data_IF_092516538948
#
_entry.id   IF_092516538948
#
_cell.length_a   1.000
_cell.length_b   1.000
_cell.length_c   1.000
_cell.angle_alpha   90.00
_cell.angle_beta   90.00
_cell.angle_gamma   90.00
#
_symmetry.space_group_name_H-M   'P 1'
#
loop_
_entity.id
_entity.type
_entity.pdbx_description
1 polymer ?
#
# COMPACT_ATOMS: atom_id res chain seq x y z
N UNK A 1 -31.28 -9.13 6.87
CA UNK A 1 -29.65 -8.92 7.17
C UNK A 1 -29.52 -8.39 5.49
N UNK A 2 -28.25 -7.39 5.75
CA UNK A 2 -27.40 -7.52 4.01
C UNK A 2 -26.85 -8.59 3.34
N UNK A 3 -27.29 -8.95 2.61
CA UNK A 3 -26.87 -9.41 1.57
C UNK A 3 -25.47 -9.12 0.04
N UNK A 4 -24.29 -9.65 0.21
CA UNK A 4 -23.21 -9.54 -0.51
C UNK A 4 -23.72 -9.95 -1.78
N UNK A 5 -23.24 -9.05 -3.14
CA UNK A 5 -23.57 -9.66 -4.75
C UNK A 5 -22.25 -9.71 -4.77
N UNK A 6 -21.91 -11.21 -4.58
CA UNK A 6 -20.45 -12.02 -4.69
C UNK A 6 -19.96 -12.38 -6.62
N UNK A 7 -21.20 -12.18 -7.39
CA UNK A 7 -21.22 -11.61 -8.86
C UNK A 7 -20.54 -10.40 -8.94
N UNK A 8 -21.27 -9.79 -8.57
CA UNK A 8 -20.78 -7.85 -9.41
C UNK A 8 -19.30 -7.78 -8.39
N UNK A 9 -19.17 -8.28 -7.01
CA UNK A 9 -17.95 -8.42 -6.53
C UNK A 9 -16.68 -8.60 -7.23
N UNK A 10 -16.75 -10.16 -7.57
CA UNK A 10 -16.19 -10.52 -8.67
C UNK A 10 -15.67 -10.09 -9.67
N UNK A 11 -16.99 -9.83 -10.50
CA UNK A 11 -16.46 -8.71 -11.84
C UNK A 11 -15.54 -7.20 -11.18
N UNK A 12 -15.78 -6.82 -10.34
CA UNK A 12 -14.96 -5.67 -9.51
C UNK A 12 -13.72 -6.24 -9.67
N UNK A 13 -13.24 -7.45 -8.82
CA UNK A 13 -11.78 -7.43 -8.51
C UNK A 13 -11.31 -7.94 -9.99
N UNK A 14 -11.86 -8.60 -10.86
CA UNK A 14 -11.69 -8.89 -12.47
C UNK A 14 -11.05 -7.24 -13.13
N UNK A 15 -11.78 -6.73 -12.76
CA UNK A 15 -11.76 -5.07 -13.36
C UNK A 15 -10.29 -4.18 -12.71
N UNK A 16 -10.41 -4.47 -11.31
CA UNK A 16 -9.18 -4.32 -10.52
C UNK A 16 -7.84 -4.91 -11.23
N UNK A 17 -7.87 -5.83 -11.66
CA UNK A 17 -6.86 -6.96 -11.65
C UNK A 17 -6.47 -6.43 -13.03
N UNK A 18 -7.59 -6.28 -14.30
CA UNK A 18 -7.62 -6.59 -15.82
C UNK A 18 -5.80 -5.55 -15.84
N UNK A 19 -4.43 -6.24 -16.80
CA UNK A 19 -4.10 -5.32 -16.88
C UNK A 19 -4.11 -4.85 -18.72
N UNK A 20 -4.13 -3.76 -19.09
CA UNK A 20 -4.82 -3.37 -20.77
C UNK A 20 -3.27 -3.77 -21.36
N UNK A 21 -1.82 -4.05 -21.05
CA UNK A 21 -0.84 -3.92 -21.77
C UNK A 21 -0.68 -5.65 -22.38
N UNK A 22 -1.55 -6.70 -21.17
CA UNK A 22 -1.58 -8.04 -21.52
C UNK A 22 -2.93 -8.66 -21.85
N UNK A 23 -3.81 -7.33 -22.11
CA UNK A 23 -5.43 -7.73 -22.36
C UNK A 23 -6.34 -8.61 -21.72
N UNK A 24 -5.50 -8.65 -20.73
CA UNK A 24 -6.24 -9.87 -19.75
C UNK A 24 -6.29 -9.76 -18.15
N UNK A 25 -7.42 -10.06 -16.94
CA UNK A 25 -7.06 -9.89 -15.73
C UNK A 25 -6.30 -10.81 -15.04
N UNK A 26 -5.61 -10.62 -14.39
CA UNK A 26 -4.27 -10.76 -13.58
C UNK A 26 -4.77 -12.10 -12.25
N UNK A 27 -6.42 -12.37 -12.78
CA UNK A 27 -6.73 -13.14 -11.22
C UNK A 27 -6.93 -14.55 -11.82
N UNK A 28 -6.23 -15.60 -10.55
CA UNK A 28 -5.66 -16.52 -10.78
C UNK A 28 -6.68 -17.75 -11.14
N UNK A 29 -6.50 -18.82 -12.07
CA UNK A 29 -7.00 -19.99 -12.48
C UNK A 29 -8.14 -20.34 -12.14
N UNK A 30 -8.55 -20.08 -10.29
CA UNK A 30 -9.25 -20.58 -9.39
C UNK A 30 -10.76 -20.02 -9.79
N UNK A 31 -10.45 -18.68 -10.63
CA UNK A 31 -11.48 -17.72 -10.84
C UNK A 31 -12.61 -17.98 -11.68
N UNK A 32 -11.78 -18.54 -12.78
CA UNK A 32 -12.88 -19.37 -14.32
C UNK A 32 -13.60 -20.71 -13.83
N UNK A 33 -12.98 -21.33 -12.46
CA UNK A 33 -13.74 -22.33 -12.13
C UNK A 33 -15.54 -22.22 -11.67
N UNK A 34 -16.27 -23.19 -12.17
CA UNK A 34 -17.85 -23.33 -11.82
C UNK A 34 -18.16 -23.89 -11.23
N UNK A 35 -16.93 -25.04 -10.81
CA UNK A 35 -17.13 -25.68 -9.19
C UNK A 35 -17.00 -24.62 -7.57
N UNK A 36 -16.50 -23.92 -8.06
CA UNK A 36 -16.24 -23.28 -6.78
C UNK A 36 -17.55 -22.34 -6.59
N UNK A 37 -18.15 -22.12 -5.41
CA UNK A 37 -19.13 -20.96 -5.01
C UNK A 37 -18.48 -19.69 -5.20
N UNK A 38 -19.02 -18.55 -5.49
CA UNK A 38 -19.10 -16.93 -5.61
C UNK A 38 -18.12 -16.70 -4.36
N UNK A 39 -18.86 -16.55 -3.44
CA UNK A 39 -18.35 -16.38 -1.61
C UNK A 39 -16.71 -16.99 -1.94
N UNK A 40 -16.72 -18.23 -1.86
CA UNK A 40 -15.14 -18.80 -1.96
C UNK A 40 -14.31 -17.91 -2.99
N UNK A 41 -15.02 -18.27 -3.87
CA UNK A 41 -14.24 -17.46 -5.34
C UNK A 41 -13.30 -16.15 -4.69
N UNK A 42 -14.56 -15.59 -3.79
CA UNK A 42 -14.21 -14.04 -3.56
C UNK A 42 -13.02 -14.08 -2.61
N UNK A 43 -13.11 -14.47 -1.80
CA UNK A 43 -12.58 -14.82 -0.52
C UNK A 43 -11.09 -15.30 -1.09
N UNK A 44 -10.85 -16.20 -1.58
CA UNK A 44 -10.10 -16.56 -2.35
C UNK A 44 -9.21 -15.62 -3.43
N UNK A 45 -9.13 -14.59 -4.10
CA UNK A 45 -9.27 -13.56 -5.08
C UNK A 45 -8.97 -12.56 -3.83
N UNK A 46 -9.12 -12.22 -3.39
CA UNK A 46 -9.45 -10.86 -2.82
C UNK A 46 -7.54 -10.91 -1.56
N UNK A 47 -7.52 -12.11 -1.16
CA UNK A 47 -5.84 -12.52 -0.97
C UNK A 47 -4.90 -12.73 -1.23
N UNK A 48 -5.02 -12.70 -2.73
CA UNK A 48 -4.19 -13.10 -3.49
C UNK A 48 -2.94 -11.61 -4.51
N UNK A 49 -2.25 -11.97 -4.43
CA UNK A 49 -1.15 -10.75 -4.96
C UNK A 49 -1.61 -10.91 -6.50
N UNK A 50 -0.97 -8.96 -7.09
CA UNK A 50 -1.58 -9.44 -8.61
C UNK A 50 -0.47 -10.13 -9.11
N UNK A 51 0.67 -10.51 -8.94
CA UNK A 51 1.76 -11.20 -9.39
C UNK A 51 3.23 -10.53 -9.07
N UNK A 52 4.31 -11.15 -9.30
CA UNK A 52 5.64 -10.69 -9.43
C UNK A 52 6.14 -9.88 -10.54
N UNK A 53 5.93 -10.63 -11.72
CA UNK A 53 6.06 -10.28 -13.08
C UNK A 53 5.29 -8.55 -12.96
N UNK A 54 3.72 -8.77 -12.69
CA UNK A 54 3.27 -7.17 -12.57
C UNK A 54 4.31 -6.33 -11.61
N UNK A 55 4.69 -6.65 -10.73
CA UNK A 55 5.60 -5.64 -10.01
C UNK A 55 6.68 -5.36 -10.13
N UNK A 56 7.45 -6.57 -11.05
CA UNK A 56 8.74 -5.80 -11.49
C UNK A 56 9.08 -4.57 -13.04
N UNK A 57 7.51 -4.97 -14.01
CA UNK A 57 7.39 -4.04 -14.50
C UNK A 57 6.89 -3.13 -14.04
N UNK A 58 6.12 -2.69 -12.67
CA UNK A 58 6.03 -1.21 -12.44
C UNK A 58 7.26 -0.20 -11.84
N UNK A 59 7.79 -0.90 -11.36
CA UNK A 59 9.48 -0.89 -10.26
C UNK A 59 10.37 -0.62 -12.32
N UNK A 60 10.15 -1.44 -12.64
CA UNK A 60 11.00 -0.78 -14.69
C UNK A 60 10.38 0.34 -14.99
N UNK A 61 9.02 0.38 -14.98
CA UNK A 61 8.68 2.02 -15.18
C UNK A 61 9.41 2.92 -14.13
N UNK A 62 9.24 2.72 -12.96
CA UNK A 62 10.03 4.15 -12.23
C UNK A 62 11.48 4.21 -12.91
N UNK A 63 12.09 2.91 -12.83
CA UNK A 63 13.82 3.11 -13.15
C UNK A 63 13.80 3.94 -14.71
N UNK A 64 12.74 3.76 -15.24
CA UNK A 64 13.10 4.50 -16.58
C UNK A 64 12.74 6.12 -16.61
N UNK A 65 11.66 6.51 -15.48
CA UNK A 65 11.16 7.28 -15.10
C UNK A 65 12.62 8.17 -14.73
N UNK A 66 13.61 7.66 -14.09
CA UNK A 66 14.49 8.14 -12.75
C UNK A 66 15.60 8.45 -13.87
N UNK A 67 15.84 7.67 -14.82
CA UNK A 67 16.81 7.45 -16.25
C UNK A 67 16.54 9.12 -16.86
N UNK A 68 15.11 9.09 -17.10
CA UNK A 68 14.76 10.47 -17.99
C UNK A 68 15.10 11.73 -17.26
N UNK A 69 15.24 11.51 -15.98
CA UNK A 69 15.24 12.74 -15.15
C UNK A 69 16.57 12.88 -14.94
N UNK A 70 17.56 11.78 -14.73
CA UNK A 70 18.88 11.72 -14.42
C UNK A 70 19.60 12.70 -15.37
N UNK A 71 19.28 12.24 -16.77
CA UNK A 71 19.56 12.75 -17.97
C UNK A 71 19.47 13.85 -18.34
N UNK A 72 18.30 14.19 -17.85
CA UNK A 72 17.80 15.61 -18.14
C UNK A 72 17.70 16.80 -16.98
N UNK A 73 18.04 16.67 -16.13
CA UNK A 73 18.36 17.27 -15.07
C UNK A 73 19.75 18.05 -14.86
N UNK A 74 19.68 19.18 -15.01
CA UNK A 74 21.15 20.35 -14.63
C UNK A 74 20.91 21.03 -13.93
N UNK A 75 20.83 20.40 -12.79
CA UNK A 75 20.99 21.10 -11.18
C UNK A 75 22.38 21.18 -10.28
N UNK A 76 22.33 22.07 -9.52
CA UNK A 76 23.68 21.69 -8.65
C UNK A 76 24.00 21.29 -7.77
N UNK A 77 22.66 20.21 -7.57
CA UNK A 77 23.05 19.09 -6.21
C UNK A 77 22.94 18.13 -6.49
N UNK A 78 23.24 16.78 -6.12
CA UNK A 78 23.10 15.60 -6.12
C UNK A 78 21.41 14.80 -5.84
N UNK A 79 21.26 13.49 -6.22
CA UNK A 79 20.01 13.27 -6.04
C UNK A 79 20.10 11.97 -5.97
N UNK A 80 18.59 11.66 -4.60
CA UNK A 80 18.88 9.84 -4.00
C UNK A 80 17.41 9.68 -5.06
N UNK A 81 17.42 8.24 -4.79
CA UNK A 81 15.81 7.67 -5.71
C UNK A 81 15.36 6.85 -4.49
N UNK A 82 14.63 6.40 -4.26
CA UNK A 82 13.96 5.07 -3.61
C UNK A 82 12.16 4.97 -4.04
N UNK A 83 12.05 4.36 -4.09
CA UNK A 83 10.75 3.66 -4.25
C UNK A 83 9.79 3.17 -2.98
N UNK A 84 8.58 3.92 -3.29
CA UNK A 84 7.57 3.82 -2.48
C UNK A 84 6.31 3.00 -2.60
N UNK A 85 5.44 3.17 -2.17
CA UNK A 85 3.76 2.39 -2.42
C UNK A 85 3.40 0.92 -2.36
N UNK A 86 2.68 0.70 -2.29
CA UNK A 86 1.99 -1.00 -2.00
C UNK A 86 2.77 -2.17 -3.05
N UNK A 87 3.06 -1.78 -3.68
CA UNK A 87 3.75 -2.75 -4.46
C UNK A 87 5.24 -2.89 -4.06
N UNK A 88 6.10 -2.32 -3.18
CA UNK A 88 7.28 -2.18 -2.30
C UNK A 88 6.98 -3.41 -1.42
N UNK A 89 5.63 -3.57 -0.72
CA UNK A 89 5.08 -4.17 0.41
C UNK A 89 4.36 -5.34 -0.49
N UNK A 90 4.09 -6.17 -1.66
CA UNK A 90 3.40 -6.53 -2.14
C UNK A 90 1.63 -7.08 -1.70
N UNK A 91 0.92 -5.80 -1.51
CA UNK A 91 -0.31 -5.18 -0.92
C UNK A 91 -0.81 -4.85 -1.76
N UNK A 92 -0.51 -4.58 -2.98
CA UNK A 92 -1.20 -3.69 -4.23
C UNK A 92 -2.29 -4.47 -4.20
N UNK A 93 -3.97 -4.26 -4.71
CA UNK A 93 -4.82 -5.13 -5.11
C UNK A 93 -5.40 -4.37 -6.58
N UNK A 94 -5.00 -3.59 -7.06
CA UNK A 94 -5.23 -3.23 -8.51
C UNK A 94 -3.79 -3.12 -9.57
N UNK A 95 -4.16 -2.97 -10.82
CA UNK A 95 -3.56 -2.64 -11.76
C UNK A 95 -3.42 -0.86 -11.67
N UNK A 96 -2.38 -0.22 -11.99
CA UNK A 96 -2.11 1.02 -11.54
C UNK A 96 -2.17 1.93 -9.69
N UNK A 97 -2.02 0.80 -9.24
CA UNK A 97 -1.87 1.08 -7.57
C UNK A 97 -0.45 2.46 -7.70
N UNK A 98 -0.91 2.86 -6.34
CA UNK A 98 -0.27 4.36 -6.03
C UNK A 98 1.11 3.48 -6.06
N UNK A 99 2.24 4.28 -6.96
CA UNK A 99 3.53 3.73 -6.96
C UNK A 99 4.60 4.95 -7.13
N UNK A 100 4.88 5.76 -6.09
CA UNK A 100 6.03 6.79 -5.41
C UNK A 100 7.84 6.29 -6.05
N UNK A 101 7.85 7.40 -6.77
CA UNK A 101 9.39 7.32 -7.01
C UNK A 101 9.89 8.36 -6.09
N UNK A 102 10.22 8.58 -5.46
CA UNK A 102 10.85 9.42 -4.42
C UNK A 102 12.54 10.22 -5.11
N UNK A 103 12.07 11.57 -5.56
CA UNK A 103 13.40 12.20 -6.17
C UNK A 103 13.78 13.07 -4.78
N UNK A 104 14.92 12.78 -4.18
CA UNK A 104 15.61 13.30 -3.25
C UNK A 104 16.53 13.96 -2.92
N UNK A 105 16.67 15.41 -2.94
CA UNK A 105 17.44 16.58 -2.88
C UNK A 105 18.13 16.28 -1.83
N UNK A 106 20.10 15.34 -2.47
CA UNK A 106 20.93 14.43 -1.29
C UNK A 106 22.06 15.45 -1.13
N UNK A 107 21.48 16.68 -0.61
CA UNK A 107 22.26 18.11 -0.47
C UNK A 107 21.84 18.67 0.53
N UNK A 108 20.61 18.82 1.21
CA UNK A 108 19.83 19.30 2.24
C UNK A 108 19.21 17.58 2.83
N UNK A 109 20.27 17.81 4.50
CA UNK A 109 20.01 16.41 5.23
C UNK A 109 19.42 17.13 6.71
N UNK A 110 17.77 17.36 6.61
CA UNK A 110 17.31 17.22 8.13
C UNK A 110 17.56 16.72 8.92
N UNK A 111 17.57 16.77 10.25
CA UNK A 111 17.88 16.02 11.69
C UNK A 111 16.86 16.79 12.48
N UNK A 112 16.75 15.54 13.16
CA UNK A 112 15.90 15.84 14.28
C UNK A 112 16.45 16.99 15.40
N UNK A 113 15.71 17.59 16.01
CA UNK A 113 16.58 17.94 17.12
C UNK A 113 17.50 17.74 17.88
N UNK A 114 17.67 16.66 18.15
CA UNK A 114 18.69 15.95 19.30
C UNK A 114 20.11 15.26 18.56
N UNK A 115 20.04 15.91 16.74
CA UNK A 115 20.73 15.20 16.28
C UNK A 115 21.67 16.51 16.01
N UNK A 116 23.49 16.66 16.16
CA UNK A 116 23.94 17.76 15.60
C UNK A 116 23.95 17.85 14.01
N UNK A 117 24.47 19.41 13.90
CA UNK A 117 23.94 19.59 12.23
C UNK A 117 25.81 19.39 11.94
N UNK A 118 26.03 17.80 11.12
CA UNK A 118 27.25 18.07 10.65
C UNK A 118 27.97 18.04 8.90
N UNK A 119 26.80 18.92 8.51
CA UNK A 119 26.71 19.22 6.95
C UNK A 119 27.08 20.76 6.61
N UNK A 120 28.37 21.18 6.26
CA UNK A 120 28.70 22.49 5.53
C UNK A 120 27.97 22.44 4.10
N UNK A 121 26.84 23.18 4.14
CA UNK A 121 26.30 23.92 3.53
C UNK A 121 27.07 25.00 2.79
N UNK A 122 27.07 24.95 1.27
CA UNK A 122 27.33 26.44 0.60
C UNK A 122 25.76 26.82 0.64
N UNK A 123 25.57 28.16 0.86
CA UNK A 123 24.81 28.95 1.03
C UNK A 123 23.57 28.91 0.05
N UNK A 124 22.42 27.78 -0.30
CA UNK A 124 21.50 27.43 -0.68
C UNK A 124 20.67 27.58 -0.47
N UNK A 125 19.04 28.22 -0.78
CA UNK A 125 17.76 27.86 0.00
C UNK A 125 17.09 26.66 -0.57
N UNK A 126 17.25 25.91 0.45
CA UNK A 126 16.23 24.65 -0.12
C UNK A 126 14.61 24.71 -0.16
N UNK A 127 14.10 25.62 -0.13
CA UNK A 127 13.19 25.84 -0.94
C UNK A 127 12.91 26.17 -2.18
N UNK A 128 14.09 26.93 -3.00
CA UNK A 128 14.31 27.64 -3.84
C UNK A 128 14.93 26.28 -4.69
N UNK A 129 15.85 25.53 -4.20
CA UNK A 129 16.49 24.18 -4.70
C UNK A 129 15.42 23.24 -4.75
N UNK A 130 13.87 22.93 -4.21
CA UNK A 130 13.18 21.87 -4.27
C UNK A 130 12.05 22.24 -5.44
N UNK A 131 11.73 23.61 -5.47
CA UNK A 131 11.01 24.33 -6.55
C UNK A 131 11.94 24.42 -7.82
N UNK A 132 12.96 24.69 -8.12
CA UNK A 132 13.62 24.27 -9.36
C UNK A 132 13.98 22.83 -9.73
N UNK A 133 14.21 21.71 -8.53
CA UNK A 133 13.71 20.68 -8.65
C UNK A 133 12.50 20.33 -9.53
N UNK A 134 11.50 20.53 -9.34
CA UNK A 134 10.10 20.27 -9.81
C UNK A 134 9.79 21.11 -11.21
N UNK A 135 10.02 22.09 -11.45
CA UNK A 135 10.19 22.49 -12.60
C UNK A 135 10.56 22.03 -13.46
N UNK A 136 12.07 21.47 -13.54
CA UNK A 136 12.88 21.06 -14.47
C UNK A 136 12.42 19.40 -14.59
N UNK A 137 11.92 18.71 -13.20
CA UNK A 137 11.40 17.30 -13.55
C UNK A 137 10.25 17.59 -14.41
N UNK A 138 9.20 18.76 -14.10
CA UNK A 138 8.23 19.52 -14.90
C UNK A 138 8.62 18.99 -16.20
N UNK A 139 9.21 19.89 -16.64
CA UNK A 139 10.27 20.04 -18.06
C UNK A 139 10.44 18.70 -19.26
N UNK A 140 11.08 18.08 -18.16
CA UNK A 140 11.40 16.65 -18.65
C UNK A 140 10.85 15.63 -18.75
N UNK A 141 9.84 15.06 -17.97
CA UNK A 141 8.54 14.87 -17.75
C UNK A 141 7.38 14.98 -19.16
N UNK A 142 7.46 16.23 -19.32
CA UNK A 142 6.30 16.82 -20.11
C UNK A 142 7.45 16.75 -21.98
N UNK A 143 8.55 16.44 -21.72
CA UNK A 143 8.90 15.93 -23.39
C UNK A 143 9.32 14.53 -23.34
N UNK A 144 8.88 13.38 -22.18
CA UNK A 144 8.90 12.10 -23.07
C UNK A 144 7.67 11.52 -22.49
N UNK A 145 6.90 12.08 -22.10
CA UNK A 145 5.34 11.51 -21.88
C UNK A 145 4.01 11.94 -22.08
N UNK A 146 3.60 11.73 -22.60
CA UNK A 146 2.15 12.74 -23.94
C UNK A 146 1.35 12.47 -22.45
N UNK A 147 1.52 11.94 -21.24
CA UNK A 147 0.36 11.91 -20.12
C UNK A 147 1.10 12.24 -19.20
N UNK A 148 0.89 13.48 -18.64
CA UNK A 148 2.21 14.28 -17.09
C UNK A 148 0.62 15.21 -16.50
N UNK A 149 0.24 14.36 -15.31
CA UNK A 149 -0.42 15.48 -14.68
C UNK A 149 0.79 16.28 -13.74
N UNK A 150 0.67 17.54 -13.29
CA UNK A 150 1.09 18.21 -12.46
C UNK A 150 0.39 19.25 -11.71
N UNK A 151 -0.60 18.60 -11.27
CA UNK A 151 -2.15 19.34 -10.01
C UNK A 151 -1.32 18.88 -9.08
N UNK A 152 -0.94 17.79 -8.43
CA UNK A 152 -1.01 17.13 -7.25
C UNK A 152 -0.01 18.46 -6.36
N UNK A 153 -0.04 18.53 -5.26
CA UNK A 153 0.60 19.49 -4.22
C UNK A 153 1.80 19.22 -3.99
N UNK A 154 2.33 17.33 -3.95
CA UNK A 154 3.20 16.77 -3.77
C UNK A 154 4.53 15.78 -4.51
N UNK A 155 3.27 15.74 -5.67
CA UNK A 155 3.63 15.14 -7.08
C UNK A 155 3.56 15.34 -8.14
N UNK A 156 4.41 14.77 -9.19
CA UNK A 156 4.27 14.93 -10.47
C UNK A 156 3.77 13.50 -10.70
N UNK A 157 2.43 13.57 -11.71
CA UNK A 157 1.81 12.02 -12.05
C UNK A 157 2.33 11.94 -13.68
N UNK A 158 2.78 10.32 -13.80
CA UNK A 158 3.05 10.19 -15.07
C UNK A 158 2.37 8.54 -15.43
N UNK A 159 1.99 9.08 -16.81
CA UNK A 159 1.04 7.53 -17.31
C UNK A 159 2.46 7.07 -18.70
N UNK A 160 2.95 5.82 -18.38
CA UNK A 160 3.83 5.53 -19.29
C UNK A 160 3.29 4.51 -19.92
N UNK A 161 2.80 4.71 -20.97
CA UNK A 161 2.02 4.16 -22.03
C UNK A 161 2.79 2.87 -22.78
N UNK A 162 3.78 2.42 -23.13
CA UNK A 162 4.76 1.33 -23.32
C UNK A 162 4.71 0.43 -22.63
N UNK A 163 4.71 0.97 -20.56
CA UNK A 163 4.75 -0.60 -19.58
C UNK A 163 2.92 -0.74 -19.20
N UNK A 164 2.22 0.52 -19.54
CA UNK A 164 0.84 0.74 -19.08
C UNK A 164 1.01 0.51 -17.76
N UNK A 165 2.01 2.00 -17.25
CA UNK A 165 1.97 2.27 -15.77
C UNK A 165 2.27 3.76 -15.19
N UNK A 166 1.28 3.60 -14.31
CA UNK A 166 1.25 5.20 -13.55
C UNK A 166 2.69 5.17 -12.66
N UNK A 167 3.39 6.59 -12.62
CA UNK A 167 4.41 6.69 -11.78
C UNK A 167 4.02 8.03 -10.77
N UNK A 168 4.42 8.31 -9.51
CA UNK A 168 4.20 9.32 -8.71
C UNK A 168 5.64 9.90 -8.40
N UNK A 169 6.22 10.52 -8.84
CA UNK A 169 7.52 11.47 -9.42
C UNK A 169 7.46 12.44 -7.72
N UNK A 170 7.58 12.10 -6.20
CA UNK A 170 7.41 12.51 -5.37
C UNK A 170 9.02 13.00 -4.72
N UNK A 171 8.46 14.60 -4.40
CA UNK A 171 9.97 15.52 -4.76
C UNK A 171 10.21 15.55 -2.96
N UNK A 172 11.38 15.47 -2.33
CA UNK A 172 11.12 15.35 -0.78
C UNK A 172 13.21 15.53 -0.58
N UNK A 173 13.16 15.96 0.73
CA UNK A 173 14.30 15.79 1.55
C UNK A 173 14.77 14.78 2.22
N UNK A 174 15.50 14.27 2.38
CA UNK A 174 15.91 13.52 3.73
C UNK A 174 15.86 13.95 4.69
N UNK A 175 15.93 13.28 6.01
CA UNK A 175 15.42 13.36 7.49
C UNK A 175 16.29 12.40 7.97
N UNK A 176 17.00 12.73 8.88
CA UNK A 176 18.04 12.05 9.69
C UNK A 176 17.37 11.79 11.14
N UNK A 177 17.34 10.74 11.85
CA UNK A 177 17.43 10.60 13.44
C UNK A 177 19.00 10.19 13.63
N UNK A 178 18.74 10.39 15.35
CA UNK A 178 20.13 9.32 16.10
C UNK A 178 20.58 8.31 15.44
N UNK A 179 19.60 7.26 15.45
CA UNK A 179 19.53 5.93 15.16
C UNK A 179 19.95 5.93 13.79
N UNK A 180 19.94 6.53 12.70
CA UNK A 180 20.05 6.66 11.62
C UNK A 180 21.77 6.53 11.35
N UNK A 181 21.99 7.77 11.81
CA UNK A 181 23.63 8.11 12.04
C UNK A 181 24.57 6.96 12.76
N UNK A 182 24.02 6.60 13.69
CA UNK A 182 24.68 5.38 14.72
C UNK A 182 24.30 3.69 13.60
N UNK A 183 23.40 3.42 13.01
CA UNK A 183 23.46 2.43 12.30
C UNK A 183 23.56 1.88 10.96
N UNK A 184 23.37 3.73 10.36
CA UNK A 184 23.32 3.83 8.48
C UNK A 184 22.38 2.84 7.81
N UNK A 185 21.23 2.43 8.79
CA UNK A 185 20.49 1.38 8.42
C UNK A 185 19.12 2.70 8.19
N UNK A 186 18.65 2.72 6.32
CA UNK A 186 17.29 3.24 6.24
C UNK A 186 16.26 3.52 6.81
N UNK A 187 15.76 2.11 7.55
CA UNK A 187 14.93 2.08 8.59
C UNK A 187 14.73 2.68 9.24
N UNK A 188 15.15 3.64 9.72
CA UNK A 188 15.32 4.53 10.77
C UNK A 188 15.86 6.39 10.50
N UNK A 189 15.51 6.21 8.33
CA UNK A 189 15.53 7.37 8.05
C UNK A 189 14.46 7.46 7.20
N UNK A 190 14.22 8.97 7.98
CA UNK A 190 12.82 9.73 7.21
C UNK A 190 13.29 10.83 5.84
N UNK A 191 11.84 11.32 5.73
CA UNK A 191 12.00 12.16 4.28
C UNK A 191 10.86 13.27 4.87
N UNK A 192 11.06 14.87 4.19
CA UNK A 192 10.37 15.79 4.44
C UNK A 192 9.88 15.62 2.75
N UNK A 193 8.39 15.35 2.96
CA UNK A 193 7.50 15.74 1.15
C UNK A 193 7.64 17.12 1.16
N UNK A 194 7.50 17.35 0.39
CA UNK A 194 7.10 19.10 0.25
C UNK A 194 6.15 19.39 -0.10
N UNK A 195 4.80 20.03 0.41
CA UNK A 195 3.50 20.49 -0.58
C UNK A 195 4.00 22.25 -1.17
N UNK A 196 3.61 21.33 -2.04
CA UNK A 196 4.12 23.09 -3.27
C UNK A 196 3.28 24.24 -2.96
N UNK A 197 1.79 23.65 -2.68
CA UNK A 197 0.87 24.96 -2.93
C UNK A 197 0.84 25.95 -1.21
N UNK A 198 1.26 24.41 -0.14
CA UNK A 198 1.12 24.76 1.16
C UNK A 198 2.78 25.66 1.63
N UNK A 199 3.11 25.27 0.22
CA UNK A 199 5.05 25.71 1.44
C UNK A 199 5.72 24.82 2.60
N UNK A 200 4.69 23.83 2.58
CA UNK A 200 5.52 23.39 4.49
C UNK A 200 6.00 21.47 4.00
N UNK A 201 6.91 21.76 4.62
CA UNK A 201 7.70 19.91 4.84
C UNK A 201 6.40 19.20 5.55
N UNK A 202 6.46 18.10 5.13
CA UNK A 202 5.94 16.70 5.96
C UNK A 202 6.65 15.46 6.32
N UNK A 203 6.75 15.14 7.56
CA UNK A 203 7.69 13.87 7.71
C UNK A 203 6.98 13.40 7.12
N UNK A 204 7.81 12.12 6.81
CA UNK A 204 7.36 10.25 6.97
C UNK A 204 8.36 9.74 6.77
N UNK A 205 8.42 8.33 7.55
CA UNK A 205 9.10 7.75 7.52
C UNK A 205 8.86 5.96 6.81
N UNK A 206 8.88 6.23 4.89
CA UNK A 206 8.57 5.12 4.40
C UNK A 206 9.28 4.12 4.37
N UNK A 207 10.48 4.26 4.52
CA UNK A 207 11.41 2.62 4.87
C UNK A 207 11.18 2.18 6.16
N UNK A 208 10.42 2.85 7.40
CA UNK A 208 10.45 1.95 8.82
C UNK A 208 9.01 0.82 8.27
N UNK A 209 7.88 2.01 7.21
CA UNK A 209 6.95 1.50 6.94
C UNK A 209 6.95 0.17 6.35
N UNK A 210 7.49 -0.04 5.01
CA UNK A 210 7.82 -0.86 4.43
C UNK A 210 8.53 -1.78 4.90
N UNK A 211 9.52 -1.90 5.84
CA UNK A 211 10.47 -2.85 5.99
C UNK A 211 9.36 -3.70 7.43
N UNK A 212 8.87 -2.71 7.75
CA UNK A 212 8.28 -3.86 9.33
C UNK A 212 6.65 -4.34 8.74
N UNK A 213 6.51 -3.77 7.51
CA UNK A 213 4.84 -4.64 6.33
C UNK A 213 5.65 -6.36 6.29
N UNK A 214 7.12 -6.02 5.56
CA UNK A 214 7.47 -7.13 4.86
C UNK A 214 8.27 -8.17 6.08
N UNK A 215 8.79 -7.49 7.00
CA UNK A 215 9.26 -8.38 8.11
C UNK A 215 7.97 -9.61 8.98
N UNK A 216 6.53 -8.53 9.02
CA UNK A 216 5.70 -8.78 9.47
C UNK A 216 5.04 -10.03 8.70
N UNK A 217 5.29 -9.65 7.09
CA UNK A 217 4.95 -10.95 6.02
C UNK A 217 5.52 -12.33 6.46
N UNK A 218 7.16 -11.86 6.11
CA UNK A 218 8.14 -13.04 6.57
C UNK A 218 7.50 -13.47 7.67
N UNK A 219 7.39 -12.82 8.99
CA UNK A 219 7.17 -14.17 10.03
C UNK A 219 5.65 -14.61 10.31
N UNK A 220 4.96 -14.40 9.17
CA UNK A 220 3.82 -14.68 8.88
C UNK A 220 3.00 -15.36 7.64
N UNK A 221 4.51 -15.77 6.96
CA UNK A 221 4.33 -16.38 5.54
C UNK A 221 3.66 -15.54 4.75
N UNK A 222 3.88 -14.44 5.03
CA UNK A 222 2.66 -13.98 3.92
C UNK A 222 0.95 -13.62 4.49
N UNK A 223 0.62 -14.33 5.75
CA UNK A 223 -0.39 -14.11 5.85
C UNK A 223 -0.87 -12.72 6.83
N UNK A 224 -0.04 -11.79 6.96
CA UNK A 224 -0.71 -10.54 7.02
C UNK A 224 -0.89 -9.79 6.12
N UNK A 225 0.08 -9.68 4.58
CA UNK A 225 -0.04 -9.27 3.58
C UNK A 225 -0.90 -9.34 2.84
N UNK A 226 -1.58 -10.97 2.86
CA UNK A 226 -2.95 -11.52 2.54
C UNK A 226 -4.61 -10.91 3.25
N UNK A 227 -4.28 -10.81 4.54
CA UNK A 227 -5.05 -9.48 5.45
C UNK A 227 -4.96 -8.10 4.97
N UNK A 228 -4.35 -7.73 4.70
CA UNK A 228 -4.20 -6.35 3.96
C UNK A 228 -4.82 -5.81 2.94
N UNK A 229 -4.61 -7.13 1.64
CA UNK A 229 -5.33 -7.42 0.63
C UNK A 229 -6.53 -7.49 0.63
N UNK A 230 -6.98 -8.53 1.31
CA UNK A 230 -8.45 -8.83 2.35
C UNK A 230 -9.14 -7.30 2.25
N UNK A 231 -8.72 -6.93 3.32
CA UNK A 231 -9.13 -5.46 3.77
C UNK A 231 -9.48 -3.98 2.79
N UNK A 232 -7.98 -4.30 2.08
CA UNK A 232 -8.49 -2.85 0.84
C UNK A 232 -9.52 -3.32 -0.34
N UNK A 233 -9.82 -4.79 -0.65
CA UNK A 233 -10.47 -5.40 -1.53
C UNK A 233 -12.48 -5.01 -1.27
N UNK A 234 -12.53 -5.67 0.05
CA UNK A 234 -13.45 -5.28 1.04
C UNK A 234 -13.91 -3.58 0.99
N UNK A 235 -12.87 -2.80 1.29
CA UNK A 235 -12.84 -1.77 1.38
C UNK A 235 -13.43 -0.79 0.07
N UNK A 236 -12.94 -1.13 -1.04
CA UNK A 236 -12.94 -0.93 -2.36
C UNK A 236 -14.55 -1.33 -3.25
N UNK A 237 -14.90 -2.44 -2.12
CA UNK A 237 -16.32 -2.75 -2.93
C UNK A 237 -17.44 -2.39 -1.64
N UNK A 238 -17.03 -1.70 -0.71
CA UNK A 238 -17.90 -1.73 0.22
C UNK A 238 -17.90 0.35 0.77
N UNK A 239 -17.33 0.77 -0.05
CA UNK A 239 -17.28 2.37 -0.01
C UNK A 239 -16.97 2.86 1.12
N UNK A 240 -16.43 1.85 2.18
CA UNK A 240 -15.73 2.06 3.40
C UNK A 240 -14.38 3.01 3.26
N UNK A 241 -14.58 4.05 4.15
CA UNK A 241 -13.37 4.94 4.09
C UNK A 241 -12.16 5.16 4.80
N UNK A 242 -12.26 3.86 5.69
CA UNK A 242 -10.68 3.68 6.34
C UNK A 242 -9.31 3.83 5.13
N UNK A 243 -8.29 4.56 5.29
CA UNK A 243 -7.26 4.89 4.41
C UNK A 243 -6.26 3.23 4.15
N UNK A 244 -5.66 2.94 3.26
CA UNK A 244 -4.83 1.86 3.22
C UNK A 244 -3.72 2.25 4.60
N UNK A 245 -3.33 3.16 5.24
CA UNK A 245 -2.57 3.04 6.34
C UNK A 245 -2.87 2.81 7.50
N UNK A 246 -4.22 2.82 7.62
CA UNK A 246 -5.32 2.52 8.41
C UNK A 246 -5.43 0.87 8.59
N UNK A 247 -5.90 0.66 7.85
CA UNK A 247 -6.05 -0.69 7.41
C UNK A 247 -4.93 -1.47 7.63
N UNK A 248 -3.65 -0.88 7.12
CA UNK A 248 -2.58 -1.92 7.23
C UNK A 248 -1.75 -1.73 8.79
N UNK A 249 -2.26 -0.93 9.87
CA UNK A 249 -2.30 -1.11 11.08
C UNK A 249 -3.02 -1.24 11.59
N UNK A 250 -4.29 -2.10 11.60
CA UNK A 250 -5.09 -3.06 12.03
C UNK A 250 -4.66 -4.51 11.55
N UNK A 251 -4.21 -4.53 10.55
CA UNK A 251 -3.62 -6.31 10.29
C UNK A 251 -2.09 -5.84 10.94
N UNK A 252 -1.42 -5.08 11.17
CA UNK A 252 0.24 -5.46 11.91
C UNK A 252 -0.53 -5.47 13.00
N UNK A 253 -1.51 -5.11 14.40
CA UNK A 253 -1.71 -5.32 16.02
C UNK A 253 -2.22 -6.70 15.47
N UNK A 254 -2.40 -7.30 14.97
CA UNK A 254 -2.82 -8.78 14.86
C UNK A 254 -2.39 -10.01 15.64
N UNK A 255 -1.88 -10.48 16.17
CA UNK A 255 -0.54 -11.18 16.71
C UNK A 255 -0.28 -12.29 15.65
N UNK A 256 0.98 -13.18 15.29
CA UNK A 256 1.32 -13.66 13.88
C UNK A 256 1.00 -14.48 14.06
N UNK A 257 0.35 -15.61 14.65
CA UNK A 257 -0.46 -17.01 14.89
C UNK A 257 -1.47 -16.88 14.72
N UNK A 258 -2.46 -15.46 14.53
CA UNK A 258 -3.85 -15.41 14.64
C UNK A 258 -3.50 -15.04 12.87
N UNK A 259 -2.86 -15.13 11.99
CA UNK A 259 -2.93 -14.70 10.68
C UNK A 259 -2.17 -15.61 9.76
N UNK A 260 -2.88 -16.93 9.50
CA UNK A 260 -2.99 -17.88 8.73
C UNK A 260 -2.75 -17.70 7.17
N UNK A 261 -1.68 -18.30 6.42
CA UNK A 261 -1.74 -18.07 5.24
C UNK A 261 -1.82 -19.31 4.13
N UNK A 262 -1.87 -20.43 5.23
CA UNK A 262 -2.58 -21.53 3.80
C UNK A 262 -3.63 -21.34 3.00
N UNK A 263 -3.93 -21.73 1.74
CA UNK A 263 -4.83 -21.82 1.14
C UNK A 263 -5.96 -22.44 1.64
N UNK A 264 -6.99 -21.65 1.56
CA UNK A 264 -7.74 -22.57 2.38
C UNK A 264 -8.70 -22.11 3.65
N UNK A 265 -7.24 -21.47 3.93
CA UNK A 265 -7.90 -21.19 5.92
C UNK A 265 -8.41 -19.39 5.20
N UNK A 266 -8.63 -18.61 4.35
CA UNK A 266 -9.21 -17.10 4.41
C UNK A 266 -10.30 -16.65 5.03
N UNK A 267 -11.09 -17.89 5.36
CA UNK A 267 -12.47 -17.70 6.13
C UNK A 267 -11.31 -17.30 7.72
N UNK A 268 -10.71 -18.14 8.37
CA UNK A 268 -9.91 -17.99 9.18
C UNK A 268 -9.78 -16.96 9.14
N UNK A 269 -9.00 -16.50 8.33
CA UNK A 269 -8.22 -15.50 8.74
C UNK A 269 -9.07 -14.07 8.32
N UNK A 270 -10.23 -14.08 7.78
CA UNK A 270 -11.39 -13.35 7.85
C UNK A 270 -11.94 -12.83 9.31
N UNK A 271 -11.97 -14.37 10.04
CA UNK A 271 -13.13 -14.21 11.30
C UNK A 271 -11.90 -13.46 12.51
N UNK A 272 -10.64 -13.87 12.64
CA UNK A 272 -9.66 -13.04 13.18
C UNK A 272 -9.24 -11.86 13.17
N UNK A 273 -9.47 -11.23 11.83
CA UNK A 273 -9.24 -9.84 11.58
C UNK A 273 -10.48 -9.05 11.94
N UNK A 274 -11.84 -10.13 12.02
CA UNK A 274 -13.38 -9.44 12.22
C UNK A 274 -13.14 -9.13 13.77
N UNK A 275 -12.67 -10.73 14.99
CA UNK A 275 -12.53 -10.30 15.96
C UNK A 275 -11.53 -9.11 16.38
N UNK A 276 -10.34 -9.29 15.74
CA UNK A 276 -9.63 -7.60 16.29
C UNK A 276 -10.12 -6.61 15.66
N UNK A 277 -11.01 -6.03 15.01
CA UNK A 277 -11.73 -5.09 14.95
C UNK A 277 -12.75 -4.89 15.70
N UNK A 278 -13.42 -6.29 16.32
CA UNK A 278 -14.18 -5.78 17.63
C UNK A 278 -13.57 -5.48 18.44
N UNK A 279 -12.81 -6.05 18.96
CA UNK A 279 -11.43 -5.48 20.34
C UNK A 279 -11.38 -3.90 20.18
N UNK A 280 -10.61 -3.64 18.68
CA UNK A 280 -10.38 -2.69 18.36
C UNK A 280 -11.94 -1.36 18.57
N UNK A 281 -12.61 -1.65 18.50
CA UNK A 281 -14.08 -1.02 18.67
C UNK A 281 -14.63 -0.70 19.89
N UNK A 282 -13.93 -1.73 20.37
CA UNK A 282 -14.88 -2.33 22.24
C UNK A 282 -13.99 -1.52 23.30
N UNK A 283 -12.23 -1.44 23.03
CA UNK A 283 -11.24 -0.54 23.59
C UNK A 283 -10.39 0.34 23.41
N UNK A 284 -11.52 1.60 23.70
CA UNK A 284 -11.29 2.81 22.87
C UNK A 284 -9.53 2.69 23.57
N UNK A 285 -9.14 2.69 24.73
CA UNK A 285 -7.65 2.60 25.38
C UNK A 285 -6.65 1.75 24.70
N UNK A 286 -6.99 0.82 24.23
CA UNK A 286 -6.24 -0.25 23.49
C UNK A 286 -6.19 0.32 21.43
N UNK A 287 -7.49 0.60 21.53
CA UNK A 287 -7.68 1.07 19.70
C UNK A 287 -6.59 2.51 19.54
N UNK A 288 -6.34 3.57 20.56
CA UNK A 288 -5.39 4.39 21.05
C UNK A 288 -3.98 4.27 21.33
N UNK A 289 -3.87 3.26 21.73
CA UNK A 289 -2.50 2.85 21.76
C UNK A 289 -1.33 2.07 20.41
N UNK A 290 -2.03 1.47 19.50
CA UNK A 290 -1.52 1.05 18.11
C UNK A 290 -1.07 1.56 17.39
N UNK A 291 0.59 1.27 17.23
CA UNK A 291 0.93 2.24 16.32
C UNK A 291 0.99 1.56 14.89
N UNK A 292 1.05 2.55 14.04
CA UNK A 292 1.69 2.38 12.73
C UNK A 292 2.37 1.54 12.84
N UNK A 293 2.28 1.11 11.42
CA UNK A 293 4.06 0.25 10.86
C UNK A 293 5.53 0.67 11.27
N UNK A 294 5.35 1.70 11.01
CA UNK A 294 6.44 2.66 10.75
C UNK A 294 6.96 3.46 12.46
N UNK A 295 5.87 2.95 13.40
CA UNK A 295 6.18 3.09 15.17
C UNK A 295 6.72 4.56 15.50
N UNK A 296 5.56 5.68 14.32
CA UNK A 296 5.42 6.99 14.51
C UNK A 296 4.16 7.99 14.79
N UNK A 297 3.17 6.94 14.68
CA UNK A 297 1.91 7.61 14.49
C UNK A 297 0.88 6.45 14.68
N UNK A 298 -0.09 7.37 15.89
CA UNK A 298 -1.37 6.36 16.33
C UNK A 298 -2.20 6.77 15.30
N UNK A 299 -3.03 6.21 14.10
CA UNK A 299 -4.17 6.40 13.23
C UNK A 299 -5.31 5.73 13.60
N UNK A 300 -5.25 4.76 14.83
CA UNK A 300 -7.08 4.58 14.79
C UNK A 300 -7.41 5.25 15.89
N UNK A 301 -7.88 6.73 15.24
CA UNK A 301 -8.61 7.99 16.14
C UNK A 301 -10.56 7.13 15.78
N UNK A 302 -10.75 7.79 17.08
CA UNK A 302 -12.19 7.92 17.03
C UNK A 302 -13.18 8.06 15.88
N UNK A 303 -12.47 8.76 15.19
CA UNK A 303 -13.25 8.61 14.00
C UNK A 303 -13.22 7.86 13.19
N UNK A 304 -12.34 6.64 13.03
CA UNK A 304 -12.19 5.60 12.40
C UNK A 304 -13.50 4.58 12.65
N UNK A 305 -13.82 4.76 13.87
CA UNK A 305 -14.75 3.56 14.90
C UNK A 305 -15.73 3.18 13.51
N UNK A 306 -16.25 4.38 12.91
CA UNK A 306 -17.78 3.66 12.46
C UNK A 306 -17.46 3.25 10.85
N UNK A 307 -16.71 3.34 10.70
CA UNK A 307 -15.71 2.56 9.18
C UNK A 307 -15.10 1.02 9.67
N UNK A 308 -14.54 1.15 11.06
CA UNK A 308 -14.22 -0.18 11.61
C UNK A 308 -15.35 -0.99 11.45
N UNK A 309 -16.51 -0.79 12.67
CA UNK A 309 -17.69 -1.40 12.31
C UNK A 309 -18.70 -1.65 11.33
N UNK A 310 -18.53 -1.05 10.01
CA UNK A 310 -18.84 -1.09 8.43
C UNK A 310 -17.72 -2.29 8.14
N UNK A 311 -16.78 -1.99 8.08
CA UNK A 311 -15.42 -3.27 7.62
C UNK A 311 -15.47 -4.51 8.37
N UNK A 312 -16.04 -4.62 9.88
CA UNK A 312 -16.66 -5.87 10.61
C UNK A 312 -17.64 -6.40 10.17
N UNK A 313 -19.23 -5.52 9.91
CA UNK A 313 -20.71 -6.30 9.18
C UNK A 313 -19.69 -6.90 7.94
N UNK A 314 -19.10 -6.59 7.02
CA UNK A 314 -18.46 -7.05 5.76
C UNK A 314 -18.34 -8.22 6.09
N UNK A 315 -17.05 -8.35 6.99
CA UNK A 315 -16.20 -9.56 7.35
C UNK A 315 -16.99 -10.69 7.85
N UNK A 316 -18.27 -10.10 8.98
CA UNK A 316 -19.06 -11.17 9.27
C UNK A 316 -20.02 -11.89 8.66
N UNK A 317 -20.59 -10.89 7.67
CA UNK A 317 -20.92 -11.70 6.60
C UNK A 317 -20.49 -12.43 5.49
N UNK A 318 -18.83 -12.36 5.45
CA UNK A 318 -18.30 -13.21 4.50
C UNK A 318 -17.92 -14.34 5.07
N UNK A 319 -17.58 -14.34 6.61
CA UNK A 319 -17.24 -15.68 7.08
C UNK A 319 -18.77 -16.55 7.59
N UNK A 320 -19.72 -15.94 7.78
CA UNK A 320 -21.00 -16.56 7.78
C UNK A 320 -21.20 -17.41 6.39
N UNK A 321 -21.20 -16.57 5.24
CA UNK A 321 -21.98 -17.11 4.08
C UNK A 321 -20.46 -18.18 4.07
N UNK A 322 -19.70 -17.98 4.03
CA UNK A 322 -17.99 -19.10 4.34
C UNK A 322 -18.64 -20.23 4.96
N UNK A 323 -18.67 -20.82 5.62
CA UNK A 323 -19.31 -21.81 6.81
C UNK A 323 -20.59 -22.16 6.28
N UNK A 324 -21.33 -21.79 5.97
CA UNK A 324 -22.79 -22.49 5.38
C UNK A 324 -22.06 -22.88 4.73
N UNK A 325 -21.61 -22.56 3.53
CA UNK A 325 -21.01 -22.84 2.25
C UNK A 325 -20.27 -24.24 2.55
N UNK A 326 -19.43 -24.60 3.65
CA UNK A 326 -18.32 -25.56 3.99
C UNK A 326 -19.67 -26.10 4.45
N UNK A 327 -20.55 -26.02 5.32
CA UNK A 327 -21.38 -26.90 5.96
C UNK A 327 -22.56 -27.50 4.59
N UNK A 328 -22.76 -27.29 3.85
CA UNK A 328 -23.40 -27.84 2.77
C UNK A 328 -22.84 -28.64 2.07
N UNK A 329 -21.54 -28.35 1.64
CA UNK A 329 -20.65 -28.96 0.82
C UNK A 329 -19.82 -30.33 1.34
N UNK A 330 -19.71 -30.31 3.27
CA UNK A 330 -19.74 -31.54 4.03
C UNK A 330 -20.89 -32.61 3.98
N UNK A 331 -22.20 -31.85 3.96
CA UNK A 331 -23.41 -32.96 3.81
C UNK A 331 -23.55 -33.46 2.58
N UNK A 332 -23.19 -32.78 1.67
CA UNK A 332 -23.38 -34.02 0.32
C UNK A 332 -22.62 -34.49 -0.04
N UNK A 333 -21.39 -34.35 0.62
CA UNK A 333 -19.95 -35.36 0.55
C UNK A 333 -20.56 -36.93 1.02
N UNK A 334 -21.14 -36.46 2.44
CA UNK A 334 -21.85 -37.33 3.49
C UNK A 334 -22.64 -38.07 2.77
N UNK A 335 -24.02 -37.22 2.28
CA UNK A 335 -24.83 -38.24 1.02
C UNK A 335 -24.71 -38.94 -0.03
N UNK A 336 -23.48 -38.41 -0.53
CA UNK A 336 -23.20 -39.16 -1.80
C UNK A 336 -22.28 -40.51 -1.60
N UNK A 337 -21.57 -40.52 -0.19
CA UNK A 337 -20.66 -41.63 0.57
C UNK A 337 -21.82 -43.06 0.67
N UNK A 338 -23.12 -42.65 1.02
CA UNK A 338 -24.66 -43.52 1.34
C UNK A 338 -24.80 -44.31 0.11
#
# INVERSE_FOLDING_TARGET
MRNIDYSQRLQNVRNRKFDGSLNESLTSKMFSRTDIPENIKYLLEITKPLGQDYNSKTILAADRVKNHLENGFNLHFDRAYRNQGSVMTNTNIKVHSDFDLLTIIDKYHYHAPSVPVHNPYTYTNPNSDIEELRKQATSILKNQYDEVDTSGTKSISIFNKSLYRKVDVVLCFWYHIEEYLKTNNEYYRGIYLFDFVKKQKILDYPFAHIQSVNNKGSYTNDGSKKGIRMLKNIRSDSDNKLNSFQLTTIIHSIENQKLPSATGTEIILANNISQQLNNLINNPTYRKSIQSPNGTEYPLTDDCVKEMEKMKEELDILVRDGYLEMKSSSLQRTINSY
#
